data_IF_814228308224
#
_entry.id   IF_814228308224
#
_cell.length_a   1.000
_cell.length_b   1.000
_cell.length_c   1.000
_cell.angle_alpha   90.00
_cell.angle_beta   90.00
_cell.angle_gamma   90.00
#
_symmetry.space_group_name_H-M   'P 1'
#
loop_
_entity.id
_entity.type
_entity.pdbx_description
1 polymer ?
#
# COMPACT_ATOMS: atom_id res chain seq x y z
N UNK A 1 -11.16 -2.98 -12.87
CA UNK A 1 -10.29 -3.10 -11.66
C UNK A 1 -11.43 -4.30 -11.16
N UNK A 2 -12.56 -4.40 -11.52
CA UNK A 2 -13.64 -5.42 -11.21
C UNK A 2 -13.32 -7.15 -11.51
N UNK A 3 -12.93 -7.33 -12.79
CA UNK A 3 -12.88 -8.37 -13.00
C UNK A 3 -11.22 -9.38 -12.50
N UNK A 4 -10.03 -8.46 -12.08
CA UNK A 4 -9.15 -8.74 -10.99
C UNK A 4 -9.52 -9.25 -9.90
N UNK A 5 -10.56 -8.55 -9.34
CA UNK A 5 -11.03 -8.41 -7.77
C UNK A 5 -11.92 -9.77 -7.90
N UNK A 6 -12.92 -9.83 -8.63
CA UNK A 6 -13.46 -11.35 -8.57
C UNK A 6 -12.94 -12.42 -8.82
N UNK A 7 -11.94 -12.07 -9.68
CA UNK A 7 -10.98 -13.59 -9.90
C UNK A 7 -9.88 -14.03 -8.62
N UNK A 8 -9.74 -12.95 -7.99
CA UNK A 8 -9.09 -12.79 -6.58
C UNK A 8 -9.78 -13.90 -5.89
N UNK A 9 -11.19 -13.51 -5.58
CA UNK A 9 -11.92 -13.80 -4.62
C UNK A 9 -12.54 -15.46 -5.26
N UNK A 10 -12.56 -15.67 -6.67
CA UNK A 10 -12.48 -16.87 -6.85
C UNK A 10 -11.31 -17.85 -6.83
N UNK A 11 -10.11 -17.14 -6.46
CA UNK A 11 -8.97 -18.08 -6.21
C UNK A 11 -8.52 -18.58 -4.44
N UNK A 12 -9.11 -17.13 -3.61
CA UNK A 12 -9.46 -18.17 -2.54
C UNK A 12 -10.38 -18.50 -2.26
N UNK A 13 -11.64 -18.69 -2.84
CA UNK A 13 -12.56 -19.74 -2.56
C UNK A 13 -12.20 -21.28 -3.11
N UNK A 14 -11.76 -21.16 -3.99
CA UNK A 14 -11.44 -22.40 -4.32
C UNK A 14 -10.10 -23.32 -4.05
N UNK A 15 -9.42 -22.12 -3.14
CA UNK A 15 -7.99 -22.63 -2.08
C UNK A 15 -8.40 -22.97 -1.03
N UNK A 16 -9.80 -22.39 -0.61
CA UNK A 16 -10.74 -22.72 0.73
C UNK A 16 -9.73 -22.26 1.85
N UNK A 17 -8.94 -20.80 1.64
CA UNK A 17 -8.45 -20.00 1.81
C UNK A 17 -9.46 -19.01 2.72
N UNK A 18 -9.59 -18.93 4.13
CA UNK A 18 -10.13 -17.70 4.52
C UNK A 18 -10.47 -16.11 3.92
N UNK A 19 -11.31 -15.77 3.36
CA UNK A 19 -11.10 -14.39 2.79
C UNK A 19 -10.99 -13.24 4.10
N UNK A 20 -9.96 -12.89 4.89
CA UNK A 20 -10.14 -11.67 5.64
C UNK A 20 -8.97 -10.67 4.67
N UNK A 21 -9.70 -9.61 5.08
CA UNK A 21 -9.08 -8.20 4.57
C UNK A 21 -7.57 -8.19 4.56
N UNK A 22 -6.53 -7.51 3.16
CA UNK A 22 -5.36 -7.59 3.74
C UNK A 22 -4.80 -6.53 4.67
N UNK A 23 -4.08 -6.91 5.57
CA UNK A 23 -3.67 -5.62 6.76
C UNK A 23 -1.89 -6.84 6.57
N UNK A 24 -1.00 -5.96 6.79
CA UNK A 24 0.42 -6.45 6.64
C UNK A 24 1.07 -6.61 7.54
N UNK A 25 0.70 -5.84 8.68
CA UNK A 25 1.25 -5.92 10.18
C UNK A 25 -0.08 -7.45 11.04
N UNK A 26 -0.85 -7.36 10.83
CA UNK A 26 -1.88 -8.13 11.14
C UNK A 26 -1.78 -9.65 10.78
N UNK A 27 -1.65 -9.80 9.86
CA UNK A 27 -1.27 -10.48 8.76
C UNK A 27 0.15 -11.72 9.15
N UNK A 28 1.26 -10.71 9.28
CA UNK A 28 2.53 -10.93 9.89
C UNK A 28 2.99 -11.51 11.41
N UNK A 29 2.03 -11.01 12.25
CA UNK A 29 1.74 -11.34 13.63
C UNK A 29 0.46 -12.09 14.32
N UNK A 30 -0.41 -12.18 13.26
CA UNK A 30 -1.43 -12.79 13.60
C UNK A 30 -2.17 -12.29 14.78
N UNK A 31 -2.24 -11.08 14.77
CA UNK A 31 -3.35 -9.74 15.19
C UNK A 31 -4.78 -9.82 14.72
N UNK A 32 -5.77 -9.20 15.03
CA UNK A 32 -6.86 -9.24 14.74
C UNK A 32 -7.75 -10.19 14.39
N UNK A 33 -8.36 -10.16 12.63
CA UNK A 33 -8.97 -10.85 12.11
C UNK A 33 -7.90 -12.20 11.63
N UNK A 34 -6.75 -12.41 12.00
CA UNK A 34 -5.77 -13.46 11.49
C UNK A 34 -5.39 -13.89 12.95
N UNK A 35 -6.22 -13.80 14.05
CA UNK A 35 -5.44 -14.80 15.54
C UNK A 35 -6.02 -16.15 15.84
N UNK A 36 -6.81 -15.92 14.23
CA UNK A 36 -7.21 -17.65 14.59
C UNK A 36 -7.00 -18.85 13.04
N UNK A 37 -6.48 -17.49 12.55
CA UNK A 37 -5.59 -18.05 10.95
C UNK A 37 -4.44 -18.70 11.18
N UNK A 38 -4.23 -19.95 10.66
CA UNK A 38 -2.56 -20.82 10.82
C UNK A 38 -1.64 -19.78 10.24
N UNK A 39 -0.05 -20.14 10.31
CA UNK A 39 0.59 -19.33 9.63
C UNK A 39 0.62 -19.58 7.99
N UNK A 40 0.42 -20.94 8.30
CA UNK A 40 0.28 -21.87 6.54
C UNK A 40 -0.37 -21.17 5.54
N UNK A 41 -1.68 -21.12 6.47
CA UNK A 41 -3.18 -20.20 5.69
C UNK A 41 -2.48 -18.64 5.51
N UNK A 42 -2.20 -17.84 6.03
CA UNK A 42 -1.51 -16.32 6.50
C UNK A 42 -0.61 -16.45 5.13
N UNK A 43 0.35 -17.30 4.82
CA UNK A 43 1.07 -17.40 3.59
C UNK A 43 0.61 -17.85 2.49
N UNK A 44 -0.10 -18.39 2.28
CA UNK A 44 -1.22 -18.73 1.09
C UNK A 44 -2.07 -17.37 1.04
N UNK A 45 -2.58 -17.36 1.83
CA UNK A 45 -3.10 -15.42 1.99
C UNK A 45 -2.40 -14.59 1.25
N UNK A 46 -0.97 -14.45 1.93
CA UNK A 46 -0.12 -13.34 1.10
C UNK A 46 0.53 -13.64 -0.22
N UNK A 47 0.36 -14.85 -0.28
CA UNK A 47 1.05 -15.59 -1.56
C UNK A 47 -0.43 -14.98 -2.94
N UNK A 48 -1.36 -15.50 -2.45
CA UNK A 48 -2.72 -14.92 -3.45
C UNK A 48 -2.85 -13.25 -3.36
N UNK A 49 -2.47 -12.87 -2.63
CA UNK A 49 -2.78 -11.27 -2.46
C UNK A 49 -1.55 -10.33 -3.57
N UNK A 50 -0.58 -11.31 -3.34
CA UNK A 50 0.74 -10.51 -4.07
C UNK A 50 0.51 -10.96 -5.71
N UNK A 51 -0.21 -12.35 -5.70
CA UNK A 51 -0.65 -12.69 -7.42
C UNK A 51 -1.65 -11.56 -7.63
N UNK A 52 -2.69 -11.28 -7.07
CA UNK A 52 -3.37 -10.50 -7.25
C UNK A 52 -3.45 -8.85 -7.38
N UNK A 53 -2.59 -7.97 -6.57
CA UNK A 53 -1.56 -7.28 -6.58
C UNK A 53 -0.74 -6.96 -8.27
N UNK A 54 0.19 -7.98 -8.63
CA UNK A 54 1.02 -8.25 -10.21
C UNK A 54 -0.61 -7.69 -11.35
N UNK A 55 -1.54 -8.31 -11.36
CA UNK A 55 -2.63 -8.48 -12.31
C UNK A 55 -3.54 -6.92 -12.20
N UNK A 56 -3.21 -6.14 -11.26
CA UNK A 56 -3.95 -4.98 -11.41
C UNK A 56 -3.14 -3.98 -12.23
N UNK A 57 -4.05 -2.92 -13.29
CA UNK A 57 -3.33 -2.20 -13.54
C UNK A 57 -3.16 -0.66 -12.59
N UNK A 58 -2.39 -0.64 -11.93
CA UNK A 58 -1.99 0.20 -11.03
C UNK A 58 -0.26 0.59 -11.11
N UNK A 59 0.07 2.19 -10.98
CA UNK A 59 1.06 2.55 -10.50
C UNK A 59 0.99 2.79 -9.33
N UNK A 60 1.83 3.33 -8.95
CA UNK A 60 2.11 3.89 -7.00
C UNK A 60 3.48 4.54 -7.02
N UNK A 61 3.42 5.42 -5.96
CA UNK A 61 4.57 6.17 -5.64
C UNK A 61 4.85 6.10 -3.78
N UNK A 62 5.92 5.99 -3.54
CA UNK A 62 6.39 6.11 -2.24
C UNK A 62 6.76 7.54 -1.40
N UNK A 63 6.56 7.77 -1.11
CA UNK A 63 7.27 8.87 0.15
C UNK A 63 7.70 7.65 1.19
N UNK A 64 8.78 8.18 1.97
CA UNK A 64 9.17 7.56 2.88
C UNK A 64 10.15 8.26 3.91
N UNK A 65 9.58 8.72 5.37
CA UNK A 65 10.18 9.02 6.29
C UNK A 65 11.06 7.88 7.08
N UNK A 66 12.16 8.49 7.54
CA UNK A 66 12.65 8.36 8.93
C UNK A 66 12.08 9.18 9.98
N UNK A 67 11.85 8.12 11.46
CA UNK A 67 11.38 9.17 12.26
C UNK A 67 12.51 9.89 12.81
N UNK A 68 13.90 9.18 12.62
CA UNK A 68 15.22 9.97 13.03
C UNK A 68 15.30 11.36 12.38
N UNK A 69 14.74 11.68 11.23
CA UNK A 69 15.10 12.81 10.12
C UNK A 69 14.25 14.38 10.53
N UNK A 70 13.04 13.85 11.54
CA UNK A 70 12.44 14.82 12.23
C UNK A 70 12.37 15.44 13.72
N UNK A 71 12.13 16.28 14.03
CA UNK A 71 12.70 16.96 15.25
C UNK A 71 10.59 16.86 15.69
N UNK A 72 9.87 16.16 15.45
CA UNK A 72 8.01 16.03 16.20
C UNK A 72 7.37 15.83 14.70
N UNK A 73 6.51 15.64 15.11
CA UNK A 73 5.00 15.87 14.43
C UNK A 73 5.08 16.66 13.25
N UNK A 74 5.16 18.24 14.05
CA UNK A 74 4.84 19.06 12.77
C UNK A 74 5.67 19.48 11.86
N UNK A 75 6.78 19.20 11.95
CA UNK A 75 7.59 19.42 10.87
C UNK A 75 7.85 17.49 10.29
N UNK A 76 7.55 17.13 10.38
CA UNK A 76 6.98 15.68 9.67
C UNK A 76 5.81 16.20 8.85
N UNK A 77 4.83 16.55 9.19
CA UNK A 77 3.71 17.25 8.47
C UNK A 77 4.20 18.00 7.53
N UNK A 78 4.68 18.80 7.89
CA UNK A 78 5.02 19.95 6.92
C UNK A 78 6.26 19.51 5.84
N UNK A 79 7.28 18.40 5.79
CA UNK A 79 7.69 17.77 4.58
C UNK A 79 7.01 16.70 4.43
N UNK A 80 5.51 16.22 4.95
CA UNK A 80 5.00 15.43 3.90
C UNK A 80 4.01 15.99 3.16
N UNK A 81 3.52 17.24 3.33
CA UNK A 81 2.51 18.18 2.98
C UNK A 81 3.54 18.67 1.60
N UNK A 82 4.80 19.17 1.58
CA UNK A 82 5.89 19.77 0.55
C UNK A 82 5.98 18.50 -0.26
N UNK A 83 6.38 17.35 0.40
CA UNK A 83 6.90 16.35 -0.55
C UNK A 83 5.54 15.79 -1.46
N UNK A 84 4.14 15.70 -0.93
CA UNK A 84 2.53 15.22 -1.77
C UNK A 84 2.65 16.33 -2.30
N UNK A 85 2.78 17.89 -2.43
CA UNK A 85 2.62 18.91 -3.28
C UNK A 85 3.80 18.44 -4.94
N UNK A 86 5.36 18.66 -4.35
CA UNK A 86 6.02 18.55 -5.32
C UNK A 86 5.75 17.03 -6.25
N UNK A 87 5.56 15.92 -5.54
CA UNK A 87 5.13 14.92 -6.42
C UNK A 87 4.05 14.97 -7.62
N UNK A 88 3.09 15.82 -6.72
CA UNK A 88 1.47 16.10 -7.71
C UNK A 88 2.22 16.74 -8.95
N UNK A 89 2.81 18.26 -8.35
CA UNK A 89 3.36 19.03 -9.31
C UNK A 89 4.12 18.61 -10.68
N UNK A 90 5.35 17.68 -9.87
CA UNK A 90 6.07 16.62 -10.98
C UNK A 90 5.40 15.88 -11.90
N UNK A 91 4.44 15.65 -11.70
CA UNK A 91 3.54 15.09 -12.29
C UNK A 91 2.19 15.18 -13.11
N UNK A 92 2.45 16.40 -12.65
CA UNK A 92 1.14 17.09 -13.49
C UNK A 92 0.16 16.86 -14.35
N UNK A 93 0.87 16.61 -15.54
CA UNK A 93 0.86 16.09 -17.23
C UNK A 93 -0.33 14.49 -16.60
N UNK A 94 0.21 13.73 -15.74
CA UNK A 94 -0.51 12.84 -15.41
C UNK A 94 -2.09 12.59 -14.79
N UNK A 95 -1.91 13.94 -14.04
CA UNK A 95 -2.66 14.08 -13.31
C UNK A 95 -4.37 15.11 -13.58
N UNK A 96 -4.18 15.61 -14.81
CA UNK A 96 -4.79 16.73 -15.85
C UNK A 96 -5.14 15.47 -16.56
N UNK A 97 -4.43 14.46 -17.32
CA UNK A 97 -5.38 13.17 -17.88
C UNK A 97 -6.53 13.08 -17.22
N UNK A 98 -7.20 13.23 -16.71
CA UNK A 98 -8.02 12.81 -15.81
C UNK A 98 -9.07 13.61 -15.36
N UNK A 99 -10.38 13.68 -16.14
CA UNK A 99 -11.32 14.33 -15.96
C UNK A 99 -12.12 14.58 -13.99
N UNK A 100 -11.58 13.30 -13.89
CA UNK A 100 -12.09 13.67 -12.38
C UNK A 100 -11.20 12.32 -11.57
N UNK A 101 -11.01 12.71 -10.45
CA UNK A 101 -9.63 12.17 -9.49
C UNK A 101 -10.72 11.84 -8.17
N UNK A 102 -10.87 10.69 -7.98
CA UNK A 102 -11.00 9.84 -6.48
C UNK A 102 -10.35 10.03 -5.79
N UNK A 103 -10.13 10.23 -4.37
CA UNK A 103 -9.41 9.61 -3.41
C UNK A 103 -9.82 8.93 -2.18
N UNK A 104 -9.31 8.01 -2.43
CA UNK A 104 -9.75 7.05 -1.19
C UNK A 104 -8.73 6.83 -0.06
N UNK A 105 -8.85 7.15 0.89
CA UNK A 105 -7.86 7.06 2.54
C UNK A 105 -8.56 6.71 3.58
N UNK A 106 -7.32 6.08 3.98
CA UNK A 106 -7.89 5.52 5.83
C UNK A 106 -8.11 6.92 6.87
N UNK A 107 -8.90 6.57 7.52
CA UNK A 107 -9.03 8.00 8.62
C UNK A 107 -8.19 7.68 9.65
N UNK A 108 -7.20 6.81 9.87
CA UNK A 108 -6.22 6.82 10.45
C UNK A 108 -4.69 7.81 10.98
N UNK A 109 -4.91 8.49 10.22
CA UNK A 109 -3.42 9.17 10.08
C UNK A 109 -4.17 10.84 9.29
N UNK A 110 -4.85 11.38 10.00
CA UNK A 110 -5.46 12.92 9.93
C UNK A 110 -4.72 13.78 9.22
N UNK A 111 -3.27 14.07 9.60
CA UNK A 111 -1.89 15.04 9.52
C UNK A 111 -1.95 14.71 7.36
N UNK A 112 -1.76 12.87 7.30
CA UNK A 112 -1.74 12.73 5.86
C UNK A 112 -2.58 12.97 4.88
N UNK A 113 -4.00 13.06 5.61
CA UNK A 113 -5.13 13.06 4.99
C UNK A 113 -5.52 14.58 4.69
N UNK A 114 -5.36 15.54 5.44
CA UNK A 114 -4.85 16.98 5.55
C UNK A 114 -3.83 17.50 4.40
N UNK A 115 -2.51 16.73 4.42
CA UNK A 115 -1.44 17.14 3.53
C UNK A 115 -1.95 16.73 1.63
N UNK A 116 -2.33 15.57 1.90
CA UNK A 116 -3.07 15.05 0.80
C UNK A 116 -3.87 16.11 0.24
N UNK A 117 -4.79 16.53 0.60
CA UNK A 117 -6.23 17.33 0.16
C UNK A 117 -5.70 18.48 -0.22
N UNK A 118 -4.87 19.17 0.74
CA UNK A 118 -4.32 20.37 0.89
C UNK A 118 -3.01 20.55 -0.73
N UNK A 119 -1.58 19.06 -0.98
CA UNK A 119 -1.38 19.05 -1.68
C UNK A 119 -2.31 18.71 -3.01
N UNK A 120 -3.45 18.79 -3.28
CA UNK A 120 -4.23 18.12 -4.44
C UNK A 120 -4.96 19.28 -5.01
N UNK A 121 -5.73 19.62 -3.93
CA UNK A 121 -6.64 21.32 -4.44
C UNK A 121 -5.08 22.25 -4.56
N UNK A 122 -4.11 22.28 -4.35
CA UNK A 122 -3.23 23.48 -4.68
C UNK A 122 -2.50 23.32 -6.30
N UNK A 123 -2.74 22.08 -6.27
CA UNK A 123 -1.84 21.49 -7.51
C UNK A 123 -2.87 21.57 -9.12
N UNK A 124 -4.18 20.88 -8.39
CA UNK A 124 -5.10 20.60 -9.45
C UNK A 124 -6.62 21.76 -9.23
N UNK A 125 -6.71 22.04 -10.10
CA UNK A 125 -8.07 23.22 -10.34
C UNK A 125 -9.31 22.79 -9.40
N UNK A 126 -10.09 23.27 -8.84
CA UNK A 126 -10.78 23.36 -7.47
C UNK A 126 -11.36 22.42 -8.59
N UNK A 127 -12.45 21.41 -7.20
CA UNK A 127 -13.33 20.66 -8.06
C UNK A 127 -13.50 19.47 -8.79
N UNK A 128 -11.64 19.10 -9.54
CA UNK A 128 -11.53 17.55 -10.15
C UNK A 128 -10.89 16.81 -8.60
N UNK A 129 -10.56 16.98 -7.34
CA UNK A 129 -10.57 15.83 -6.67
C UNK A 129 -11.67 15.70 -5.82
N UNK A 130 -12.29 14.34 -5.95
CA UNK A 130 -13.22 14.11 -4.92
C UNK A 130 -12.62 12.85 -3.94
N UNK A 131 -13.11 13.39 -2.43
CA UNK A 131 -12.31 12.91 -1.26
C UNK A 131 -13.26 11.87 -0.71
N UNK A 132 -13.06 11.04 -0.63
CA UNK A 132 -13.58 10.07 0.00
C UNK A 132 -12.94 8.82 1.11
N UNK A 133 -13.61 9.12 2.33
CA UNK A 133 -13.22 8.47 3.44
C UNK A 133 -13.72 6.93 3.34
N UNK A 134 -12.84 5.62 2.82
CA UNK A 134 -13.49 4.47 2.72
C UNK A 134 -12.97 3.44 3.70
N UNK A 135 -14.22 2.86 3.86
CA UNK A 135 -14.09 1.76 4.87
C UNK A 135 -12.59 0.46 4.27
N UNK A 136 -11.88 0.45 5.19
CA UNK A 136 -10.84 -0.56 4.93
C UNK A 136 -11.30 -2.09 4.34
N UNK A 137 -11.95 -3.04 4.66
CA UNK A 137 -12.34 -3.87 4.51
C UNK A 137 -12.74 -4.24 3.15
N UNK A 138 -14.05 -3.06 2.96
CA UNK A 138 -15.11 -2.80 1.46
C UNK A 138 -13.89 -2.99 0.40
N UNK A 139 -12.66 -2.12 0.38
CA UNK A 139 -12.23 -1.80 -0.30
C UNK A 139 -10.98 -2.62 -0.83
N UNK A 140 -10.80 -3.29 -1.43
CA UNK A 140 -9.47 -4.11 -2.27
C UNK A 140 -8.23 -3.31 -2.17
N UNK A 141 -8.70 -1.82 -2.76
CA UNK A 141 -7.61 -0.92 -3.25
C UNK A 141 -6.86 -0.16 -2.13
N UNK A 142 -7.68 -0.28 -1.07
CA UNK A 142 -6.82 0.42 0.50
C UNK A 142 -6.21 -0.37 0.62
N UNK A 143 -6.33 -1.94 0.57
CA UNK A 143 -5.66 -3.58 0.74
C UNK A 143 -4.01 -3.61 0.17
N UNK A 144 -4.29 -3.01 -1.26
CA UNK A 144 -3.64 -2.89 -2.45
C UNK A 144 -2.23 -1.84 -1.29
N UNK A 145 -2.75 -0.80 -1.11
CA UNK A 145 -1.57 0.10 -0.85
C UNK A 145 -1.06 -0.10 0.45
N UNK A 146 -1.83 -0.78 1.36
CA UNK A 146 -1.11 -1.46 2.45
C UNK A 146 -0.34 -2.37 2.09
N UNK A 147 -0.52 -3.40 1.57
CA UNK A 147 0.56 -4.72 0.66
C UNK A 147 1.85 -3.54 0.38
N UNK A 148 1.60 -3.00 -0.83
CA UNK A 148 3.16 -2.23 -0.71
C UNK A 148 3.46 -1.37 0.05
N UNK A 149 2.98 -0.53 0.92
CA UNK A 149 3.58 -0.17 2.21
C UNK A 149 4.44 -1.40 2.91
N UNK A 150 3.86 -2.40 2.96
CA UNK A 150 4.50 -3.15 3.67
C UNK A 150 5.73 -3.98 3.27
N UNK A 151 5.60 -4.42 1.88
CA UNK A 151 6.71 -4.58 0.61
C UNK A 151 7.97 -3.91 0.50
N UNK A 152 7.30 -2.37 0.99
CA UNK A 152 8.23 -1.44 0.30
C UNK A 152 8.96 -1.21 1.97
N UNK A 153 8.37 -1.44 3.04
CA UNK A 153 9.20 -1.05 4.57
C UNK A 153 9.97 -2.22 4.46
N UNK A 154 9.56 -3.60 4.65
CA UNK A 154 10.29 -5.11 4.41
C UNK A 154 11.80 -4.79 3.67
N UNK A 155 11.92 -4.60 2.56
CA UNK A 155 12.72 -4.41 1.52
C UNK A 155 13.71 -3.31 1.81
N UNK A 156 13.58 -2.27 2.51
CA UNK A 156 14.54 -1.36 3.44
C UNK A 156 15.20 -2.24 4.41
N UNK A 157 14.16 -3.44 5.52
CA UNK A 157 14.71 -4.16 6.65
C UNK A 157 15.73 -5.22 5.65
N UNK A 158 15.42 -5.63 4.86
CA UNK A 158 16.56 -6.33 3.79
C UNK A 158 18.13 -5.57 3.30
N UNK A 159 17.69 -4.45 2.76
CA UNK A 159 18.50 -4.00 2.55
C UNK A 159 19.58 -3.53 3.70
N UNK A 160 18.87 -3.14 5.05
CA UNK A 160 20.13 -2.60 6.19
C UNK A 160 20.57 -4.08 6.89
N UNK A 161 19.96 -5.51 6.40
CA UNK A 161 20.43 -6.43 7.02
C UNK A 161 19.53 -6.80 8.10
N UNK A 162 18.35 -5.37 8.34
CA UNK A 162 17.62 -5.71 9.82
C UNK A 162 16.39 -6.30 9.73
N UNK A 163 16.39 -7.23 8.98
CA UNK A 163 15.18 -8.59 8.69
C UNK A 163 14.90 -9.45 9.59
N UNK A 164 13.94 -9.65 10.35
CA UNK A 164 13.22 -10.17 11.50
C UNK A 164 12.95 -11.75 10.47
N UNK A 165 12.92 -12.42 11.76
CA UNK A 165 12.85 -13.93 11.97
C UNK A 165 11.42 -14.30 10.85
N UNK A 166 10.23 -13.19 11.45
CA UNK A 166 8.84 -13.01 10.82
C UNK A 166 9.06 -13.17 9.52
N UNK A 167 9.93 -11.80 9.42
CA UNK A 167 9.48 -11.32 7.70
C UNK A 167 10.55 -12.78 6.75
N UNK A 168 11.84 -13.31 7.37
CA UNK A 168 11.89 -14.65 6.46
C UNK A 168 10.94 -15.36 6.16
N UNK A 169 10.16 -16.04 7.65
CA UNK A 169 9.22 -16.75 7.38
C UNK A 169 8.01 -16.92 6.27
N UNK A 170 7.53 -15.76 6.44
CA UNK A 170 6.94 -15.02 4.80
C UNK A 170 7.23 -14.65 3.86
N UNK A 171 8.35 -14.02 3.94
CA UNK A 171 8.86 -13.54 2.39
C UNK A 171 9.95 -14.78 2.08
N UNK A 172 10.63 -15.13 2.91
CA UNK A 172 12.03 -16.17 2.63
C UNK A 172 12.74 -15.49 2.66
N UNK A 173 14.27 -16.03 2.35
CA UNK A 173 15.24 -15.14 2.38
C UNK A 173 15.39 -13.63 1.78
N UNK A 174 16.36 -12.82 1.58
CA UNK A 174 16.84 -11.94 0.73
C UNK A 174 16.48 -11.97 -0.93
N UNK A 175 17.23 -13.08 -1.55
CA UNK A 175 16.92 -13.18 -2.81
C UNK A 175 15.52 -13.81 -3.35
N UNK A 176 14.22 -14.95 -2.16
CA UNK A 176 13.47 -15.17 -2.49
C UNK A 176 12.44 -13.56 -2.68
N UNK A 177 12.79 -12.76 -2.06
CA UNK A 177 11.76 -11.85 -1.15
C UNK A 177 11.78 -10.52 -2.47
N UNK A 178 13.14 -10.74 -3.10
CA UNK A 178 13.67 -9.39 -4.22
C UNK A 178 12.50 -10.49 -5.06
N UNK A 179 12.80 -11.41 -5.88
CA UNK A 179 12.47 -12.29 -7.19
C UNK A 179 10.84 -12.33 -7.13
N UNK A 180 10.35 -12.61 -5.74
CA UNK A 180 8.98 -12.88 -5.92
C UNK A 180 8.04 -11.79 -5.39
N UNK A 181 8.70 -10.80 -4.29
CA UNK A 181 7.67 -9.49 -4.25
C UNK A 181 7.92 -8.08 -4.86
N UNK A 182 9.07 -7.77 -4.38
CA UNK A 182 9.74 -6.34 -4.76
C UNK A 182 9.88 -6.55 -6.37
N UNK A 183 10.26 -6.93 -6.90
CA UNK A 183 10.53 -7.22 -8.47
C UNK A 183 9.51 -6.87 -9.26
N UNK A 184 8.29 -7.22 -8.49
CA UNK A 184 6.79 -7.27 -9.59
C UNK A 184 6.49 -6.29 -8.98
N UNK A 185 6.41 -5.18 -7.79
CA UNK A 185 6.27 -4.40 -7.33
C UNK A 185 7.26 -2.82 -8.22
N UNK A 186 8.09 -3.06 -8.23
CA UNK A 186 8.87 -2.31 -8.88
C UNK A 186 8.86 -1.70 -10.56
N UNK A 187 7.72 -2.67 -10.99
CA UNK A 187 7.64 -2.55 -12.69
C UNK A 187 6.44 -2.00 -12.53
N UNK A 188 5.52 -1.65 -11.29
CA UNK A 188 4.61 -0.87 -11.44
C UNK A 188 4.70 1.05 -10.60
N UNK A 189 5.96 0.85 -10.03
CA UNK A 189 6.25 2.39 -9.34
C UNK A 189 6.64 3.27 -10.61
N UNK A 190 6.00 4.35 -10.40
CA UNK A 190 6.09 5.70 -11.06
C UNK A 190 7.38 6.50 -10.47
N UNK A 191 8.06 6.99 -11.58
CA UNK A 191 9.36 7.56 -11.90
C UNK A 191 10.46 6.53 -12.88
#
# INVERSE_FOLDING_TARGET
>A
VISPIKEYEKRLAMAEIVDVPFHGKDLLHGNEGYATVSVGDRKRLLTQFARFVRTLPITYFVLQYDATDTHGRDELESKIRRDLASLVYDNLEFFQSFDTISVYYDNGQGAVSVALHDALDFVLAKNVADYRVADYSARRLLQVADYICTVERIAIAYEDGRQSKTHERFFGNRRTFLQSFRKQLLRKRFG
#
